data_IF_202276661868
#
_entry.id   IF_202276661868
#
_cell.length_a   1.000
_cell.length_b   1.000
_cell.length_c   1.000
_cell.angle_alpha   90.00
_cell.angle_beta   90.00
_cell.angle_gamma   90.00
#
_symmetry.space_group_name_H-M   'P 1'
#
loop_
_entity.id
_entity.type
_entity.pdbx_description
1 polymer ?
#
# COMPACT_ATOMS: atom_id res chain seq x y z
N UNK A 1 24.76 16.18 54.33
CA UNK A 1 23.93 16.24 52.55
C UNK A 1 25.27 16.13 51.77
N UNK A 2 25.50 14.75 51.38
CA UNK A 2 26.89 14.05 50.58
C UNK A 2 26.62 14.14 49.13
N UNK A 3 26.84 15.36 48.39
CA UNK A 3 26.97 14.80 47.07
C UNK A 3 28.42 14.12 46.69
N UNK A 4 28.27 12.86 46.87
CA UNK A 4 29.65 11.99 46.11
C UNK A 4 29.71 11.98 44.81
N UNK A 5 29.67 12.36 43.89
CA UNK A 5 30.73 12.28 42.75
C UNK A 5 31.33 11.42 42.76
N UNK A 6 30.69 10.13 42.38
CA UNK A 6 31.61 8.93 42.25
C UNK A 6 31.31 8.45 40.66
N UNK A 7 32.55 9.07 39.73
CA UNK A 7 32.46 8.00 38.72
C UNK A 7 32.48 8.38 37.70
N UNK A 8 31.83 9.54 36.91
CA UNK A 8 31.79 9.00 35.63
C UNK A 8 33.48 8.67 35.01
N UNK A 9 33.24 7.15 35.33
CA UNK A 9 34.32 6.37 34.63
C UNK A 9 35.82 6.92 33.39
N UNK A 10 36.05 7.30 33.28
CA UNK A 10 36.88 7.58 32.36
C UNK A 10 36.64 6.50 31.31
N UNK A 11 36.14 7.25 30.04
CA UNK A 11 35.78 6.42 28.94
C UNK A 11 37.42 6.09 27.92
N UNK A 12 37.59 5.40 28.72
CA UNK A 12 39.41 4.83 27.20
C UNK A 12 38.98 5.04 26.12
N UNK A 13 39.65 5.76 25.34
CA UNK A 13 39.37 5.75 23.45
C UNK A 13 40.17 4.73 23.21
N UNK A 14 41.00 4.00 23.34
CA UNK A 14 41.20 2.53 23.45
C UNK A 14 39.79 1.89 22.84
N UNK A 15 39.04 1.98 23.53
CA UNK A 15 37.46 0.91 23.56
C UNK A 15 36.84 1.21 22.36
N UNK A 16 37.39 2.04 21.56
CA UNK A 16 36.44 2.81 20.32
C UNK A 16 37.57 2.04 19.00
N UNK A 17 36.47 1.01 18.14
CA UNK A 17 37.03 -0.24 17.21
C UNK A 17 37.39 1.14 16.17
N UNK A 18 38.98 1.32 16.24
CA UNK A 18 39.95 0.98 15.37
C UNK A 18 39.91 0.11 14.18
N UNK A 19 38.74 0.75 13.07
CA UNK A 19 38.39 -0.21 11.67
C UNK A 19 40.25 -0.26 11.50
N UNK A 20 40.29 -1.22 10.89
CA UNK A 20 41.49 -2.37 10.21
C UNK A 20 41.31 -1.22 9.32
N UNK A 21 42.52 -0.22 8.39
CA UNK A 21 42.61 0.35 7.82
C UNK A 21 42.68 -1.12 5.76
N UNK A 22 42.50 -1.87 6.29
CA UNK A 22 42.71 -3.42 5.34
C UNK A 22 41.87 -3.79 4.72
N UNK A 23 40.46 -3.23 4.78
CA UNK A 23 38.83 -3.61 4.63
C UNK A 23 38.28 -4.47 4.28
N UNK A 24 38.88 -5.49 5.48
CA UNK A 24 38.08 -7.00 5.75
C UNK A 24 37.53 -7.11 6.52
N UNK A 25 36.21 -6.49 6.31
CA UNK A 25 34.81 -6.21 7.37
C UNK A 25 34.16 -7.60 7.95
N UNK A 26 33.95 -8.45 8.93
CA UNK A 26 32.85 -9.51 9.10
C UNK A 26 31.57 -8.52 9.45
N UNK A 27 30.84 -9.50 9.22
CA UNK A 27 29.54 -9.39 8.81
C UNK A 27 28.75 -8.83 10.46
N UNK A 28 29.01 -8.33 11.22
CA UNK A 28 28.84 -7.48 12.64
C UNK A 28 27.67 -6.61 12.68
N UNK A 29 25.95 -6.58 13.07
CA UNK A 29 25.16 -5.32 12.13
C UNK A 29 25.91 -4.19 13.00
N UNK A 30 26.28 -3.12 11.90
CA UNK A 30 26.72 -2.10 12.60
C UNK A 30 25.11 -0.89 12.48
N UNK A 31 25.04 -0.27 13.49
CA UNK A 31 24.23 0.57 13.64
C UNK A 31 24.51 2.00 13.05
N UNK A 32 23.97 1.90 12.37
CA UNK A 32 24.59 3.39 11.32
C UNK A 32 23.59 4.45 11.84
N UNK A 33 24.18 5.54 12.17
CA UNK A 33 23.12 6.85 12.78
C UNK A 33 22.81 7.82 11.87
N UNK A 34 22.36 8.10 11.07
CA UNK A 34 22.52 9.62 10.78
C UNK A 34 22.04 10.58 10.42
N UNK A 35 22.56 11.60 10.94
CA UNK A 35 22.20 13.36 11.15
C UNK A 35 21.96 14.01 9.88
N UNK A 36 20.51 14.31 9.73
CA UNK A 36 19.74 14.99 8.56
C UNK A 36 20.00 16.51 8.93
N UNK A 37 20.63 17.02 8.42
CA UNK A 37 20.87 18.48 8.13
C UNK A 37 19.77 19.11 6.84
N UNK A 38 18.62 19.85 7.83
CA UNK A 38 17.81 20.73 6.87
C UNK A 38 18.34 22.01 6.69
N UNK A 39 18.96 22.06 5.53
CA UNK A 39 19.14 23.96 5.36
C UNK A 39 17.95 24.24 4.56
N UNK A 40 17.35 24.90 5.77
CA UNK A 40 16.55 25.78 5.93
C UNK A 40 16.77 27.55 4.77
N UNK A 41 17.75 27.49 3.35
CA UNK A 41 17.65 29.04 3.00
C UNK A 41 17.61 29.14 1.99
N UNK A 42 16.41 30.00 1.09
CA UNK A 42 15.41 30.51 0.55
C UNK A 42 16.15 31.41 -0.35
N UNK A 43 16.80 31.03 -1.72
CA UNK A 43 16.78 32.01 -2.64
C UNK A 43 15.80 31.48 -4.31
N UNK A 44 14.94 32.74 -4.38
CA UNK A 44 14.09 32.73 -5.87
C UNK A 44 15.31 32.97 -6.73
N UNK A 45 15.76 33.00 -7.93
CA UNK A 45 15.89 33.72 -9.03
C UNK A 45 15.39 32.61 -10.58
N UNK A 46 15.03 33.32 -11.35
CA UNK A 46 14.67 33.16 -12.56
C UNK A 46 15.42 33.24 -13.72
N UNK A 47 15.63 32.21 -14.74
CA UNK A 47 16.70 32.65 -16.00
C UNK A 47 17.49 32.01 -16.56
N UNK A 48 17.66 31.42 -17.89
CA UNK A 48 18.94 30.52 -18.02
C UNK A 48 18.67 29.79 -18.79
N UNK A 49 18.40 29.23 -20.01
CA UNK A 49 19.14 28.11 -20.92
C UNK A 49 20.47 27.84 -21.25
N UNK A 50 21.17 26.33 -22.17
CA UNK A 50 20.27 25.88 -23.05
C UNK A 50 20.40 24.52 -23.56
N UNK A 51 19.51 24.09 -24.29
CA UNK A 51 19.80 22.77 -25.23
C UNK A 51 20.22 21.76 -25.09
N UNK A 52 19.16 21.00 -25.99
CA UNK A 52 19.87 19.48 -26.61
C UNK A 52 18.97 18.62 -25.54
N UNK A 53 17.99 17.43 -26.19
CA UNK A 53 17.52 16.85 -27.49
C UNK A 53 16.54 16.43 -27.58
N UNK A 54 16.46 16.76 -29.25
CA UNK A 54 15.63 15.92 -30.20
C UNK A 54 14.06 15.45 -30.14
N UNK A 55 13.00 15.88 -29.93
CA UNK A 55 11.61 15.54 -30.66
C UNK A 55 12.02 15.33 -32.08
N UNK A 56 11.61 14.19 -32.89
CA UNK A 56 11.30 14.04 -34.59
C UNK A 56 9.38 13.63 -34.65
N UNK A 57 9.09 14.62 -34.49
CA UNK A 57 7.41 14.24 -34.87
C UNK A 57 7.47 14.39 -36.49
N UNK A 58 6.34 12.92 -36.66
CA UNK A 58 5.94 13.09 -38.09
C UNK A 58 4.42 12.34 -38.00
N UNK A 59 2.84 13.05 -37.48
CA UNK A 59 2.15 14.01 -38.28
C UNK A 59 1.42 13.25 -39.51
N UNK A 60 0.50 13.29 -38.49
CA UNK A 60 -1.30 13.42 -39.35
C UNK A 60 -2.47 13.28 -37.91
N UNK A 61 -3.26 13.64 -38.22
CA UNK A 61 -4.56 13.92 -37.38
C UNK A 61 -5.88 12.76 -37.53
N UNK A 62 -5.34 11.97 -37.27
CA UNK A 62 -6.73 10.88 -37.34
C UNK A 62 -8.09 10.89 -36.43
N UNK A 63 -8.82 11.26 -36.43
CA UNK A 63 -9.79 11.04 -35.55
C UNK A 63 -9.71 10.32 -34.67
N UNK A 64 -9.83 10.14 -33.35
CA UNK A 64 -9.57 8.39 -32.41
C UNK A 64 -10.32 8.72 -31.22
N UNK A 65 -12.04 9.28 -31.53
CA UNK A 65 -12.71 8.77 -29.95
C UNK A 65 -12.05 7.68 -28.82
N UNK A 66 -11.65 7.96 -28.10
CA UNK A 66 -11.50 7.33 -26.44
C UNK A 66 -12.79 7.11 -25.68
N UNK A 67 -13.12 6.17 -27.25
CA UNK A 67 -14.37 4.87 -26.22
C UNK A 67 -13.14 3.39 -26.07
N UNK A 68 -12.28 3.67 -25.11
CA UNK A 68 -11.93 2.18 -24.47
C UNK A 68 -10.71 2.72 -23.34
N UNK A 69 -11.34 3.58 -22.55
CA UNK A 69 -10.53 3.42 -21.49
C UNK A 69 -10.93 2.34 -20.62
N UNK A 70 -9.48 1.00 -20.95
CA UNK A 70 -9.01 0.32 -19.66
C UNK A 70 -9.81 0.00 -18.72
N UNK A 71 -9.69 -1.35 -18.09
CA UNK A 71 -9.98 -1.24 -16.80
C UNK A 71 -8.75 -0.95 -16.39
N UNK A 72 -8.67 0.49 -15.33
CA UNK A 72 -7.34 0.97 -14.64
C UNK A 72 -7.26 -0.05 -13.73
N UNK A 73 -6.23 -1.21 -13.66
CA UNK A 73 -5.77 -1.49 -12.84
C UNK A 73 -4.46 -1.32 -12.33
N UNK A 74 -4.35 -0.33 -10.90
CA UNK A 74 -4.01 0.29 -10.05
C UNK A 74 -3.27 -0.67 -8.89
N UNK A 75 -2.00 -0.47 -8.56
CA UNK A 75 -0.70 -0.89 -7.64
C UNK A 75 -0.79 0.11 -6.77
N UNK A 76 -1.37 0.14 -5.30
CA UNK A 76 -0.94 1.02 -4.36
C UNK A 76 0.36 0.17 -3.22
N UNK A 77 0.69 1.18 -2.91
CA UNK A 77 2.06 0.79 -1.90
C UNK A 77 0.87 1.08 -0.80
N UNK A 78 0.73 -0.14 0.27
CA UNK A 78 -0.28 -0.36 1.26
C UNK A 78 0.70 -1.23 2.33
N UNK A 79 0.14 -1.13 3.03
CA UNK A 79 0.37 -1.77 4.85
C UNK A 79 0.50 -3.46 4.74
N UNK A 80 1.45 -4.42 4.62
CA UNK A 80 1.25 -5.67 4.59
C UNK A 80 1.26 -6.38 5.81
N UNK A 81 0.30 -7.22 6.10
CA UNK A 81 0.09 -7.78 7.31
C UNK A 81 -0.15 -9.08 7.03
N UNK A 82 -0.49 -10.40 8.04
CA UNK A 82 -0.69 -11.47 8.08
C UNK A 82 -1.44 -11.86 9.41
N UNK A 83 -3.25 -12.17 9.35
CA UNK A 83 -3.44 -13.00 11.14
C UNK A 83 -2.90 -14.27 11.15
N UNK A 84 -2.88 -14.53 12.77
CA UNK A 84 -2.96 -16.26 12.87
C UNK A 84 -3.67 -16.57 14.20
N UNK A 85 -3.69 -17.93 14.19
CA UNK A 85 -4.34 -18.49 15.10
C UNK A 85 -3.84 -19.64 15.41
N UNK A 86 -3.08 -19.28 16.51
CA UNK A 86 -1.93 -19.81 16.98
C UNK A 86 -0.87 -19.96 15.84
N UNK A 87 -0.19 -20.90 15.45
CA UNK A 87 0.92 -21.11 14.97
C UNK A 87 0.32 -20.80 13.04
N UNK A 88 -0.86 -21.11 12.80
CA UNK A 88 -1.16 -21.43 12.03
C UNK A 88 -1.71 -19.54 11.00
N UNK A 89 -1.08 -19.56 10.10
CA UNK A 89 -1.56 -18.17 9.21
C UNK A 89 -2.64 -18.46 8.44
N UNK A 90 -3.71 -17.46 8.70
CA UNK A 90 -5.57 -17.84 8.71
C UNK A 90 -5.91 -16.92 7.34
N UNK A 91 -5.08 -15.50 7.51
CA UNK A 91 -5.12 -14.42 6.27
C UNK A 91 -4.00 -13.84 6.00
N UNK A 92 -3.80 -13.72 4.70
CA UNK A 92 -1.99 -12.94 4.18
C UNK A 92 -2.67 -12.10 3.04
N UNK A 93 -2.13 -10.77 4.00
CA UNK A 93 -2.30 -9.67 3.14
C UNK A 93 -0.69 -9.17 2.48
N UNK A 94 0.02 -10.04 1.62
CA UNK A 94 1.38 -9.38 1.02
C UNK A 94 1.87 -9.45 -0.04
N UNK A 95 2.27 -8.98 -0.77
CA UNK A 95 2.58 -8.03 -2.03
C UNK A 95 3.65 -9.38 -3.17
N UNK A 96 4.93 -9.53 -1.98
CA UNK A 96 5.38 -10.68 -3.04
C UNK A 96 5.96 -11.97 -1.85
N UNK A 97 6.48 -13.37 -2.33
CA UNK A 97 6.26 -14.13 -2.18
C UNK A 97 5.57 -15.15 -2.20
N UNK A 98 5.57 -16.51 -1.99
CA UNK A 98 5.10 -17.62 -1.96
C UNK A 98 3.59 -17.54 -1.60
N UNK A 99 2.86 -16.73 -0.70
CA UNK A 99 1.82 -16.80 -0.05
C UNK A 99 1.47 -14.88 -1.30
N UNK A 100 1.77 -14.54 -1.82
CA UNK A 100 1.76 -12.68 -2.61
C UNK A 100 0.24 -13.09 -3.35
N UNK A 101 -0.63 -12.38 -2.79
CA UNK A 101 -1.78 -12.37 -3.07
C UNK A 101 -1.60 -11.28 -4.31
N UNK A 102 -3.17 -11.30 -5.29
CA UNK A 102 -2.90 -10.42 -6.08
C UNK A 102 -3.39 -8.70 -5.18
N UNK A 103 -2.98 -7.39 -5.32
CA UNK A 103 -2.58 -6.49 -4.47
C UNK A 103 -3.19 -5.54 -5.59
N UNK A 104 -3.95 -5.68 -6.72
CA UNK A 104 -4.12 -5.10 -7.86
C UNK A 104 -5.51 -4.49 -7.55
N UNK A 105 -6.02 -3.29 -7.66
CA UNK A 105 -7.52 -2.28 -7.40
C UNK A 105 -7.76 -2.34 -8.42
N UNK A 106 -9.22 -2.27 -8.94
CA UNK A 106 -9.60 -1.98 -10.37
C UNK A 106 -10.77 -0.67 -9.62
N UNK A 107 -11.39 -0.12 -10.33
CA UNK A 107 -12.58 1.11 -10.51
C UNK A 107 -14.06 0.21 -10.11
N UNK A 108 -14.45 1.19 -9.12
CA UNK A 108 -15.76 -0.05 -8.75
C UNK A 108 -16.77 -0.10 -9.92
N UNK A 109 -16.66 1.01 -11.13
CA UNK A 109 -17.63 0.33 -12.35
C UNK A 109 -17.04 -1.08 -12.97
N UNK A 110 -15.74 -1.17 -12.90
CA UNK A 110 -15.19 -2.71 -13.20
C UNK A 110 -15.57 -3.92 -12.22
N UNK A 111 -15.92 -4.02 -11.20
CA UNK A 111 -15.64 -5.27 -10.44
C UNK A 111 -17.30 -5.67 -10.30
N UNK A 112 -18.63 -5.19 -10.59
CA UNK A 112 -19.29 -6.11 -11.32
C UNK A 112 -18.96 -7.04 -12.13
N UNK A 113 -18.34 -6.98 -13.11
CA UNK A 113 -17.80 -8.06 -14.37
C UNK A 113 -16.63 -8.99 -13.58
N UNK A 114 -15.94 -8.72 -12.60
CA UNK A 114 -14.97 -9.59 -11.57
C UNK A 114 -15.25 -10.25 -10.92
N UNK A 115 -16.56 -9.67 -10.01
CA UNK A 115 -17.38 -10.45 -8.74
C UNK A 115 -18.16 -11.71 -9.62
N UNK A 116 -17.98 -12.78 -8.32
CA UNK A 116 -19.44 -13.48 -8.42
C UNK A 116 -20.20 -13.19 -7.01
N UNK A 117 -21.68 -13.90 -7.03
CA UNK A 117 -22.07 -13.72 -5.39
C UNK A 117 -21.56 -14.71 -4.27
N UNK A 118 -21.45 -13.84 -3.40
CA UNK A 118 -20.43 -14.62 -2.04
C UNK A 118 -19.13 -14.05 -1.98
N UNK A 119 -18.44 -13.12 -3.35
CA UNK A 119 -17.29 -12.62 -3.15
C UNK A 119 -17.26 -11.61 -2.34
N UNK A 120 -16.22 -12.20 -1.24
CA UNK A 120 -15.38 -10.59 -0.41
C UNK A 120 -14.64 -9.59 -0.59
N UNK A 121 -14.99 -8.49 -0.97
CA UNK A 121 -14.13 -7.04 -1.46
C UNK A 121 -13.91 -6.18 -0.02
N UNK A 122 -12.97 -5.58 -0.25
CA UNK A 122 -12.03 -4.84 -0.02
C UNK A 122 -12.60 -3.71 -1.23
N UNK A 123 -12.86 -2.29 -0.15
CA UNK A 123 -12.93 -0.84 -0.91
C UNK A 123 -12.45 0.08 -0.41
N UNK A 124 -11.48 0.61 -1.14
CA UNK A 124 -10.63 1.35 -0.81
C UNK A 124 -10.80 2.65 -1.19
N UNK A 125 -10.98 4.00 -0.55
CA UNK A 125 -10.89 5.66 -0.76
C UNK A 125 -9.78 6.21 -1.05
N UNK A 126 -9.28 6.25 -2.07
CA UNK A 126 -8.39 7.31 -2.91
C UNK A 126 -8.71 8.58 -2.22
N UNK A 127 -7.62 8.85 -1.71
CA UNK A 127 -7.08 10.24 -1.58
C UNK A 127 -6.66 11.18 -0.50
N UNK A 128 -6.14 12.33 -0.20
CA UNK A 128 -5.17 13.14 0.59
C UNK A 128 -5.93 12.66 2.58
N UNK A 129 -5.38 11.61 2.71
CA UNK A 129 -4.99 11.59 4.31
C UNK A 129 -6.05 11.38 5.38
N UNK A 130 -7.40 11.64 4.55
CA UNK A 130 -8.57 11.52 6.04
C UNK A 130 -9.57 10.73 5.48
N UNK A 131 -9.08 9.59 5.15
CA UNK A 131 -10.48 8.45 4.57
C UNK A 131 -10.81 7.22 5.82
N UNK A 132 -11.43 6.87 5.87
CA UNK A 132 -12.07 6.27 6.77
C UNK A 132 -11.12 4.82 6.21
N UNK A 133 -11.12 3.89 6.86
CA UNK A 133 -10.45 2.58 7.03
C UNK A 133 -10.91 2.41 5.54
N UNK A 134 -10.08 0.77 4.96
CA UNK A 134 -11.00 -0.11 4.17
C UNK A 134 -12.13 -0.59 4.35
N UNK A 135 -12.87 -0.44 3.74
CA UNK A 135 -14.62 -1.05 3.92
C UNK A 135 -14.53 -2.18 3.27
N UNK A 136 -15.03 -3.24 3.96
CA UNK A 136 -15.65 -4.81 4.10
C UNK A 136 -17.18 -5.03 3.36
N UNK A 137 -16.89 -5.12 2.36
CA UNK A 137 -18.30 -5.80 1.89
C UNK A 137 -18.58 -7.46 1.39
N UNK A 138 -19.48 -8.18 1.33
CA UNK A 138 -19.86 -9.35 0.51
C UNK A 138 -20.80 -9.08 -1.00
N UNK A 139 -20.57 -9.70 -1.96
CA UNK A 139 -20.46 -9.05 -3.36
C UNK A 139 -22.22 -10.02 -3.32
N UNK A 140 -23.25 -9.86 -3.70
CA UNK A 140 -24.47 -10.11 -3.82
C UNK A 140 -24.80 -10.52 -5.67
N UNK A 141 -24.60 -9.99 -5.96
CA UNK A 141 -25.26 -9.98 -7.88
C UNK A 141 -25.44 -8.56 -7.58
N UNK A 142 -26.01 -8.40 -9.37
CA UNK A 142 -26.65 -7.47 -9.88
C UNK A 142 -25.98 -5.66 -9.94
N UNK A 143 -24.78 -5.84 -8.86
CA UNK A 143 -24.21 -4.53 -8.19
C UNK A 143 -24.77 -4.06 -6.70
N UNK A 144 -25.18 -5.02 -6.21
CA UNK A 144 -25.66 -5.40 -4.86
C UNK A 144 -24.52 -5.71 -4.01
N UNK A 145 -24.46 -5.07 -2.27
CA UNK A 145 -23.62 -5.86 -1.72
C UNK A 145 -24.40 -6.07 -0.22
N UNK A 146 -23.76 -6.55 0.60
CA UNK A 146 -24.11 -6.53 2.03
C UNK A 146 -22.86 -6.32 2.73
N UNK A 147 -22.93 -5.35 3.51
CA UNK A 147 -21.59 -4.90 4.28
C UNK A 147 -22.17 -4.33 5.66
N UNK A 148 -21.54 -4.08 6.47
CA UNK A 148 -21.74 -3.40 8.15
C UNK A 148 -21.48 -2.00 7.79
N UNK A 149 -22.59 -1.50 8.11
CA UNK A 149 -22.23 0.30 8.18
C UNK A 149 -22.94 1.18 8.99
N UNK A 150 -22.43 1.55 9.78
CA UNK A 150 -22.88 2.58 10.53
C UNK A 150 -23.78 1.07 11.67
N UNK A 151 -22.75 0.26 12.33
CA UNK A 151 -23.11 -0.20 13.04
C UNK A 151 -24.54 -1.22 12.69
N UNK A 152 -25.03 -1.54 11.45
CA UNK A 152 -25.93 -2.55 10.94
C UNK A 152 -26.05 -3.05 9.82
N UNK A 153 -26.43 -4.43 9.67
CA UNK A 153 -25.78 -4.89 8.48
C UNK A 153 -26.90 -3.93 7.75
N UNK A 154 -26.66 -4.25 6.44
CA UNK A 154 -27.15 -3.25 5.19
C UNK A 154 -27.02 -3.87 3.74
N UNK A 155 -27.83 -3.90 3.10
CA UNK A 155 -27.77 -4.34 1.78
C UNK A 155 -27.61 -3.04 0.63
N UNK A 156 -26.90 -2.43 0.33
CA UNK A 156 -26.71 -1.02 -0.76
C UNK A 156 -26.05 -1.31 -1.70
N UNK A 157 -26.19 -0.21 -2.61
CA UNK A 157 -25.52 -0.40 -4.38
C UNK A 157 -23.93 -0.41 -4.17
N UNK A 158 -23.12 -1.19 -4.42
CA UNK A 158 -21.47 -0.72 -4.69
C UNK A 158 -21.52 0.58 -4.96
N UNK A 159 -22.04 0.68 -5.80
CA UNK A 159 -21.68 2.17 -6.55
C UNK A 159 -22.06 3.38 -5.51
N UNK A 160 -22.72 3.29 -4.64
CA UNK A 160 -23.10 4.32 -3.90
C UNK A 160 -22.12 4.16 -2.65
N UNK A 161 -21.84 2.70 -2.23
CA UNK A 161 -21.36 2.52 -0.97
C UNK A 161 -20.02 2.65 -0.63
N UNK A 162 -19.77 2.45 -2.37
CA UNK A 162 -17.91 2.88 -2.45
C UNK A 162 -17.50 4.23 -2.99
N UNK A 163 -18.94 5.03 -3.01
CA UNK A 163 -18.69 6.81 -3.55
C UNK A 163 -17.59 6.57 -4.50
N UNK A 164 -17.59 6.02 -5.65
CA UNK A 164 -16.93 5.95 -7.02
C UNK A 164 -15.42 6.00 -6.80
N UNK A 165 -14.87 5.00 -5.49
CA UNK A 165 -13.80 5.17 -5.32
C UNK A 165 -13.36 3.35 -6.01
N UNK A 166 -12.24 2.99 -5.59
CA UNK A 166 -11.69 1.64 -6.44
C UNK A 166 -11.70 0.74 -5.24
N UNK A 167 -12.00 -0.87 -5.43
CA UNK A 167 -11.79 -2.26 -4.53
C UNK A 167 -11.11 -3.35 -4.93
N UNK A 168 -11.21 -4.62 -4.50
CA UNK A 168 -10.89 -5.55 -4.88
C UNK A 168 -11.29 -6.82 -4.58
N UNK A 169 -11.78 -7.94 -4.95
CA UNK A 169 -11.55 -9.41 -4.91
C UNK A 169 -10.79 -9.98 -3.72
N UNK A 170 -10.69 -10.42 -2.90
CA UNK A 170 -10.01 -10.85 -1.60
C UNK A 170 -10.09 -12.31 -0.97
N UNK A 171 -10.78 -13.13 -2.04
CA UNK A 171 -11.34 -14.22 -1.33
C UNK A 171 -9.93 -15.10 -0.99
N UNK A 172 -8.91 -14.81 -2.34
CA UNK A 172 -7.42 -15.36 -1.86
C UNK A 172 -7.13 -15.38 -0.70
N UNK A 173 -7.19 -14.06 -0.20
CA UNK A 173 -5.96 -13.52 1.30
C UNK A 173 -6.46 -14.86 2.59
N UNK A 174 -7.67 -15.54 2.49
CA UNK A 174 -7.90 -16.34 3.79
C UNK A 174 -7.51 -17.79 3.71
N UNK A 175 -6.55 -18.29 4.34
CA UNK A 175 -6.27 -19.98 3.92
C UNK A 175 -7.67 -20.84 3.69
N UNK A 176 -8.97 -20.39 4.27
CA UNK A 176 -10.15 -21.29 3.84
C UNK A 176 -10.46 -20.65 2.52
N UNK A 177 -11.19 -21.93 2.07
CA UNK A 177 -11.75 -21.63 0.87
C UNK A 177 -13.40 -21.37 1.47
N UNK A 178 -13.74 -20.37 0.33
CA UNK A 178 -14.93 -19.70 0.19
C UNK A 178 -16.53 -21.05 0.25
N UNK A 179 -17.06 -20.60 0.91
CA UNK A 179 -18.17 -21.42 1.03
C UNK A 179 -18.81 -21.22 -0.51
N UNK A 180 -19.86 -21.70 -1.03
CA UNK A 180 -20.47 -21.42 -2.77
C UNK A 180 -21.66 -20.58 -2.29
N UNK A 181 -22.04 -19.53 -3.36
CA UNK A 181 -22.89 -18.48 -3.17
C UNK A 181 -23.81 -18.43 -2.45
N UNK A 182 -24.80 -19.83 -2.34
CA UNK A 182 -26.06 -20.38 -1.88
C UNK A 182 -26.15 -20.41 -0.59
N UNK A 183 -25.05 -20.81 -0.09
CA UNK A 183 -24.48 -20.56 1.32
C UNK A 183 -24.20 -19.11 2.52
N UNK A 184 -23.30 -18.39 1.15
CA UNK A 184 -23.33 -16.99 1.97
C UNK A 184 -24.32 -16.00 1.53
N UNK A 185 -24.91 -15.96 0.31
CA UNK A 185 -26.10 -15.03 -0.47
C UNK A 185 -27.79 -15.62 -0.58
#
# INVERSE_FOLDING_TARGET
MGNQLDRITHLNYSELPTGDPSGIEKDELRVGVAYFFSDEEEDLDERGQPDKYGVKGSGSPGQETPTHHLHHQLVLNETQFSAFRGQECIFSKVSSGPQAGDLSVYSVSALPALCKPGDLLELLYLGPSEHPPPHWAVYVGGGQIIHLHQGQIRQDSLYEAAAGNVGRVVNSWYRFRPLVAELVV
#
